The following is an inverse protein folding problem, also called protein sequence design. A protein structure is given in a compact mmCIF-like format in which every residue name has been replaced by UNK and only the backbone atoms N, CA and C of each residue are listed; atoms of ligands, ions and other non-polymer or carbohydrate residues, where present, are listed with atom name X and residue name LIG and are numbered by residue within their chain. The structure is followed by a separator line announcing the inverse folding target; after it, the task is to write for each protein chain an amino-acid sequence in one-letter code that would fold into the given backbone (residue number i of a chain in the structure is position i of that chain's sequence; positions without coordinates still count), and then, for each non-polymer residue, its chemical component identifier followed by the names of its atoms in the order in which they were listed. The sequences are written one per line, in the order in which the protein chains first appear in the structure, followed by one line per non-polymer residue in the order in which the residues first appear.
data_IF_683431853144
#
_entry.id   IF_683431853144
#
_cell.length_a   1.000
_cell.length_b   1.000
_cell.length_c   1.000
_cell.angle_alpha   90.00
_cell.angle_beta   90.00
_cell.angle_gamma   90.00
#
_symmetry.space_group_name_H-M   'P 1'
#
loop_
_entity.id
_entity.type
_entity.pdbx_description
1 polymer ?
#
# COMPACT_ATOMS: atom_id res chain seq x y z
N UNK A 1 15.70 12.61 -2.93
CA UNK A 1 14.66 11.97 -1.80
C UNK A 1 13.73 11.39 -3.14
N UNK A 2 13.12 12.06 -4.05
CA UNK A 2 12.36 11.44 -5.30
C UNK A 2 12.54 10.53 -5.50
N UNK A 3 14.15 10.00 -5.62
CA UNK A 3 14.66 8.82 -6.69
C UNK A 3 14.14 7.61 -5.54
N UNK A 4 13.99 7.91 -3.91
CA UNK A 4 13.67 6.78 -3.52
C UNK A 4 12.54 6.48 -3.48
N UNK A 5 11.68 6.79 -4.23
CA UNK A 5 10.10 6.25 -4.75
C UNK A 5 10.17 5.81 -6.45
N UNK A 6 11.07 5.92 -7.21
CA UNK A 6 11.61 5.66 -8.24
C UNK A 6 11.16 3.93 -9.06
N UNK A 7 11.03 3.87 -10.10
CA UNK A 7 10.71 2.62 -11.01
C UNK A 7 11.67 1.60 -10.50
N UNK A 8 12.69 1.53 -10.24
CA UNK A 8 14.30 0.90 -10.28
C UNK A 8 14.31 0.82 -9.27
N UNK A 9 14.51 -0.27 -8.52
CA UNK A 9 15.43 -1.08 -7.26
C UNK A 9 16.78 -0.40 -6.92
N UNK A 10 17.50 -0.20 -8.11
CA UNK A 10 18.98 0.27 -7.89
C UNK A 10 18.92 1.46 -7.48
N UNK A 11 18.44 2.20 -7.96
CA UNK A 11 17.96 3.77 -8.55
C UNK A 11 17.40 4.55 -6.88
N UNK A 12 16.69 2.95 -6.49
CA UNK A 12 16.21 4.14 -4.77
C UNK A 12 16.93 3.44 -4.17
N UNK A 13 17.97 2.61 -3.82
CA UNK A 13 19.31 2.29 -3.02
C UNK A 13 20.38 3.34 -2.89
N UNK A 14 20.68 3.35 -4.23
CA UNK A 14 21.64 4.34 -5.02
C UNK A 14 21.35 5.96 -4.15
N UNK A 15 19.86 6.11 -4.51
CA UNK A 15 19.21 7.87 -4.35
C UNK A 15 19.76 7.41 -2.47
N UNK A 16 19.31 6.24 -1.79
CA UNK A 16 19.52 6.26 -0.44
C UNK A 16 21.26 6.62 0.17
N UNK A 17 21.78 5.83 -0.79
CA UNK A 17 23.33 6.18 -0.27
C UNK A 17 23.67 7.42 0.03
N UNK A 18 23.46 7.91 -1.38
CA UNK A 18 23.42 9.80 -1.62
C UNK A 18 23.51 10.59 -0.70
N UNK A 19 22.09 10.43 0.15
CA UNK A 19 21.41 10.88 1.27
C UNK A 19 22.77 10.89 2.06
N UNK A 20 22.27 9.84 2.80
CA UNK A 20 23.21 8.82 3.89
C UNK A 20 24.99 9.88 3.61
N UNK A 21 25.45 9.71 3.01
CA UNK A 21 27.19 10.25 2.86
C UNK A 21 26.87 11.61 3.24
N UNK A 22 26.18 12.13 2.30
CA UNK A 22 25.62 13.75 2.32
C UNK A 22 25.59 14.27 3.72
N UNK A 23 24.94 13.17 4.66
CA UNK A 23 24.63 13.66 5.92
C UNK A 23 25.65 13.29 7.15
N UNK A 24 26.63 12.00 6.67
CA UNK A 24 27.83 12.20 7.38
C UNK A 24 28.76 13.16 7.11
N UNK A 25 28.23 14.11 6.41
CA UNK A 25 29.36 15.23 6.10
C UNK A 25 28.32 16.85 6.90
N UNK A 26 27.38 16.75 7.00
CA UNK A 26 26.45 17.85 7.58
C UNK A 26 25.96 17.44 8.71
N UNK A 27 26.26 18.11 9.81
CA UNK A 27 25.88 18.42 11.16
C UNK A 27 23.86 18.34 11.36
N UNK A 28 23.47 16.94 11.78
CA UNK A 28 22.11 16.85 11.59
C UNK A 28 21.50 15.56 11.74
N UNK A 29 22.29 14.97 12.36
CA UNK A 29 21.78 13.62 13.45
C UNK A 29 20.04 14.20 13.64
N UNK A 30 18.93 13.62 12.99
CA UNK A 30 17.60 13.49 13.56
C UNK A 30 17.68 12.82 14.97
N UNK A 31 17.18 13.07 15.74
CA UNK A 31 16.65 13.10 17.62
C UNK A 31 16.35 11.31 17.27
N UNK A 32 17.22 10.14 18.03
CA UNK A 32 16.89 9.13 17.72
C UNK A 32 15.95 9.04 19.12
N UNK A 33 14.22 8.26 18.92
CA UNK A 33 13.71 7.84 19.94
C UNK A 33 14.26 6.56 20.11
N UNK A 34 13.63 5.76 21.10
CA UNK A 34 13.12 4.71 21.37
C UNK A 34 11.95 3.82 20.67
N UNK A 35 11.22 4.37 19.67
CA UNK A 35 10.09 4.10 19.03
C UNK A 35 10.56 2.69 17.63
N UNK A 36 9.68 1.87 17.50
CA UNK A 36 9.67 1.22 16.16
C UNK A 36 8.60 0.93 15.39
N UNK A 37 8.61 1.41 14.17
CA UNK A 37 7.68 0.72 13.64
C UNK A 37 7.31 -0.31 12.39
N UNK A 38 7.17 -1.42 13.25
CA UNK A 38 7.17 -2.92 12.81
C UNK A 38 6.12 -3.29 11.84
N UNK A 39 5.09 -2.86 11.40
CA UNK A 39 4.55 -3.34 10.20
C UNK A 39 4.27 -1.78 9.34
N UNK A 40 4.50 -2.13 8.36
CA UNK A 40 4.62 -0.92 7.11
C UNK A 40 4.24 -1.90 5.68
N UNK A 41 3.57 -1.41 5.12
CA UNK A 41 3.31 -1.44 4.09
C UNK A 41 4.10 -0.84 2.45
N UNK A 42 4.34 -1.49 1.52
CA UNK A 42 4.91 -1.14 0.72
C UNK A 42 4.11 -1.20 -0.76
N UNK A 43 4.93 -0.73 -1.80
CA UNK A 43 4.63 -0.74 -3.14
C UNK A 43 4.38 -1.92 -3.59
N UNK A 44 4.98 -3.05 -2.91
CA UNK A 44 4.83 -4.71 -2.89
C UNK A 44 3.59 -5.04 -2.57
N UNK A 45 2.66 -4.27 -1.54
CA UNK A 45 1.40 -4.59 -1.46
C UNK A 45 -0.15 -3.43 -1.58
N UNK A 46 0.58 -2.54 -0.88
CA UNK A 46 -0.18 -1.13 -1.25
C UNK A 46 0.14 -0.05 -0.27
N UNK A 47 1.51 0.62 -1.58
CA UNK A 47 1.71 2.32 -0.24
C UNK A 47 2.09 3.12 -1.24
N UNK A 48 2.10 3.91 -1.09
CA UNK A 48 2.99 5.58 -2.18
C UNK A 48 4.40 5.42 -1.86
N UNK A 49 5.17 4.18 -0.97
CA UNK A 49 5.92 4.88 -0.72
C UNK A 49 6.76 3.03 -0.89
N UNK A 50 8.16 2.75 -1.42
CA UNK A 50 8.84 1.63 -1.35
C UNK A 50 9.46 1.56 -0.55
N UNK A 51 10.53 0.17 -0.26
CA UNK A 51 11.26 0.12 1.05
C UNK A 51 11.83 0.88 1.15
N UNK A 52 12.85 1.38 0.28
CA UNK A 52 13.62 2.14 0.58
C UNK A 52 13.27 3.82 0.95
N UNK A 53 12.23 4.04 0.60
CA UNK A 53 11.67 5.37 0.84
C UNK A 53 10.99 5.08 2.74
N UNK A 54 10.95 3.68 2.75
CA UNK A 54 9.99 3.26 4.34
C UNK A 54 11.04 3.42 5.28
N UNK A 55 12.13 2.81 5.14
CA UNK A 55 13.82 2.87 5.57
C UNK A 55 13.92 4.54 5.71
N UNK A 56 13.90 5.34 5.00
CA UNK A 56 13.98 6.74 4.76
C UNK A 56 13.73 7.38 5.93
N UNK A 57 12.35 7.40 5.46
CA UNK A 57 11.47 7.91 6.53
C UNK A 57 10.91 7.76 7.71
N UNK A 58 11.50 5.76 8.21
CA UNK A 58 11.38 6.07 9.06
C UNK A 58 12.87 6.26 10.21
N UNK A 59 13.66 6.27 9.68
CA UNK A 59 14.87 6.97 9.81
C UNK A 59 14.78 8.57 10.53
N UNK A 60 14.14 9.45 9.23
CA UNK A 60 13.74 10.74 9.31
C UNK A 60 12.87 11.04 11.02
N UNK A 61 12.34 10.26 11.07
CA UNK A 61 11.00 9.93 12.22
C UNK A 61 12.26 9.72 13.20
N UNK A 62 13.13 9.53 13.86
CA UNK A 62 14.18 8.77 14.76
C UNK A 62 14.28 7.60 15.30
N UNK A 63 13.22 6.42 14.20
CA UNK A 63 12.88 5.38 14.89
C UNK A 63 13.96 4.29 14.74
N UNK A 64 14.43 4.05 15.63
CA UNK A 64 15.00 2.41 15.81
C UNK A 64 15.67 1.28 14.95
N UNK A 65 13.86 1.33 14.36
CA UNK A 65 13.87 0.44 13.42
C UNK A 65 12.53 0.29 12.71
N UNK A 66 12.68 -0.30 11.46
CA UNK A 66 11.41 -0.65 10.68
C UNK A 66 10.93 -1.76 10.19
N UNK A 67 9.50 -2.49 10.01
CA UNK A 67 9.25 -3.84 10.03
C UNK A 67 8.33 -4.11 8.56
N UNK A 68 8.71 -4.53 7.37
CA UNK A 68 7.80 -4.37 6.22
C UNK A 68 6.88 -5.80 6.29
N UNK A 69 5.78 -5.32 6.02
CA UNK A 69 4.38 -6.52 6.27
C UNK A 69 3.51 -6.35 5.46
N UNK A 70 4.08 -6.15 4.22
CA UNK A 70 3.26 -6.69 2.70
C UNK A 70 2.01 -7.23 2.65
N UNK A 71 1.20 -7.39 2.29
CA UNK A 71 -0.17 -8.10 2.30
C UNK A 71 0.17 -9.32 0.99
N UNK A 72 0.19 -10.97 1.87
CA UNK A 72 0.82 -12.02 0.86
C UNK A 72 2.03 -11.80 0.18
N UNK A 73 2.94 -10.92 0.27
CA UNK A 73 4.00 -10.83 -0.37
C UNK A 73 5.62 -10.47 0.31
N UNK A 74 6.40 -11.05 -0.04
CA UNK A 74 7.91 -10.85 0.98
C UNK A 74 8.93 -10.22 -0.44
N UNK A 75 8.34 -9.41 -1.45
CA UNK A 75 9.14 -8.97 -2.64
C UNK A 75 9.83 -8.10 -2.57
N UNK A 76 9.24 -7.06 -1.20
CA UNK A 76 9.84 -5.99 -0.84
C UNK A 76 10.95 -6.08 0.31
N UNK A 77 11.14 -7.58 0.85
CA UNK A 77 11.76 -7.44 1.87
C UNK A 77 13.56 -7.27 1.79
N UNK A 78 13.87 -8.01 0.96
CA UNK A 78 15.19 -7.80 0.71
C UNK A 78 15.40 -6.71 0.09
N UNK A 79 15.30 -5.58 -0.45
CA UNK A 79 15.24 -3.95 -0.33
C UNK A 79 15.16 -3.19 0.66
N UNK A 80 14.22 -4.05 1.98
CA UNK A 80 14.47 -3.31 3.07
C UNK A 80 15.74 -3.36 3.70
N UNK A 81 15.90 -4.67 4.22
CA UNK A 81 16.90 -5.06 4.47
C UNK A 81 18.13 -4.37 4.03
N UNK A 82 18.73 -3.90 2.67
CA UNK A 82 19.67 -3.35 2.21
C UNK A 82 19.47 -1.89 2.70
N UNK A 83 18.18 -1.56 2.49
CA UNK A 83 18.31 -0.17 2.49
C UNK A 83 18.50 0.09 4.20
N UNK A 84 17.75 -0.30 5.36
CA UNK A 84 17.54 -0.03 6.75
C UNK A 84 19.54 -0.34 7.05
N UNK A 85 20.39 -1.36 6.48
CA UNK A 85 22.07 -1.40 6.18
C UNK A 85 22.30 -0.18 6.20
N UNK A 86 22.28 0.79 4.59
CA UNK A 86 22.43 1.49 4.48
C UNK A 86 22.73 2.82 5.29
N UNK A 87 21.47 2.94 5.44
CA UNK A 87 20.81 4.23 6.86
C UNK A 87 21.28 4.19 8.17
N UNK A 88 21.44 2.98 8.81
CA UNK A 88 21.87 2.76 10.03
C UNK A 88 20.72 2.58 10.63
N UNK A 89 19.89 1.98 10.37
CA UNK A 89 18.64 1.74 11.38
C UNK A 89 18.32 0.37 11.33
N UNK A 90 17.67 -0.76 12.50
CA UNK A 90 17.45 -2.29 12.29
C UNK A 90 16.53 -2.30 11.60
N UNK A 91 16.59 -3.55 11.08
CA UNK A 91 14.83 -4.05 10.23
C UNK A 91 14.49 -5.32 10.61
N UNK A 92 13.04 -5.33 10.16
CA UNK A 92 12.34 -6.50 10.52
C UNK A 92 11.49 -6.77 9.15
N UNK A 93 11.28 -8.17 8.60
CA UNK A 93 10.35 -8.91 7.46
C UNK A 93 9.77 -9.32 7.77
N UNK A 94 8.49 -9.60 7.06
CA UNK A 94 7.23 -10.42 7.37
C UNK A 94 6.84 -10.19 6.13
N UNK A 95 5.10 -10.67 6.18
CA UNK A 95 4.30 -10.73 5.61
C UNK A 95 2.80 -10.91 6.06
N UNK A 96 2.09 -9.94 6.15
CA UNK A 96 0.21 -10.59 6.73
C UNK A 96 -0.15 -11.02 5.79
N UNK A 97 -0.71 -12.23 6.12
CA UNK A 97 -1.72 -13.26 5.45
C UNK A 97 -3.03 -13.12 5.71
N UNK A 98 -3.81 -12.83 4.52
CA UNK A 98 -5.61 -12.45 5.08
C UNK A 98 -5.91 -14.00 5.32
N UNK A 99 -6.67 -14.46 6.71
CA UNK A 99 -7.31 -15.51 6.47
C UNK A 99 -8.25 -15.89 7.19
N UNK A 100 -8.98 -17.01 6.66
CA UNK A 100 -10.51 -17.33 6.84
C UNK A 100 -10.62 -18.19 8.26
N UNK A 101 -11.25 -17.97 8.90
CA UNK A 101 -11.44 -18.67 10.12
C UNK A 101 -13.18 -19.01 10.47
N UNK A 102 -13.91 -19.65 8.90
CA UNK A 102 -14.76 -20.38 9.22
C UNK A 102 -14.36 -21.81 9.52
N UNK A 103 -15.15 -22.11 9.97
CA UNK A 103 -14.97 -23.49 10.75
C UNK A 103 -13.88 -23.83 12.17
N UNK A 104 -13.47 -22.51 12.37
CA UNK A 104 -12.63 -22.53 13.96
C UNK A 104 -13.76 -21.79 15.37
N UNK A 105 -13.16 -21.86 16.61
CA UNK A 105 -14.24 -21.09 17.64
C UNK A 105 -14.12 -19.85 17.47
N UNK A 106 -13.89 -19.17 16.47
CA UNK A 106 -14.47 -18.07 16.65
C UNK A 106 -14.76 -17.57 15.06
N UNK A 107 -15.36 -18.63 14.66
CA UNK A 107 -16.06 -18.30 13.35
C UNK A 107 -17.41 -17.36 13.87
N UNK A 108 -18.00 -16.72 12.79
CA UNK A 108 -19.07 -15.12 13.27
C UNK A 108 -18.69 -14.16 13.45
N UNK A 109 -17.15 -13.88 13.94
CA UNK A 109 -16.85 -12.85 14.50
C UNK A 109 -16.44 -12.23 13.72
N UNK A 110 -16.18 -10.79 14.02
CA UNK A 110 -15.44 -9.47 13.06
C UNK A 110 -13.82 -9.32 14.29
N UNK A 111 -13.14 -10.02 13.49
CA UNK A 111 -11.63 -9.72 13.87
C UNK A 111 -11.34 -8.28 13.61
N UNK A 112 -9.61 -8.38 13.04
CA UNK A 112 -9.02 -6.98 13.03
C UNK A 112 -9.36 -7.18 11.74
N UNK A 113 -10.03 -7.60 10.67
CA UNK A 113 -10.51 -7.04 9.25
C UNK A 113 -11.74 -6.64 9.76
N UNK A 114 -12.04 -4.82 9.44
CA UNK A 114 -12.92 -4.05 9.92
C UNK A 114 -14.16 -4.46 8.38
N UNK A 115 -13.82 -4.80 7.37
CA UNK A 115 -14.98 -5.05 6.64
C UNK A 115 -15.48 -6.64 6.27
N UNK A 116 -15.22 -7.61 7.08
CA UNK A 116 -15.91 -8.62 6.83
C UNK A 116 -16.08 -9.60 8.27
N UNK A 117 -16.57 -10.51 8.71
CA UNK A 117 -16.37 -11.67 9.55
C UNK A 117 -15.89 -12.78 9.01
N UNK A 118 -15.56 -13.67 9.81
CA UNK A 118 -14.53 -14.73 9.74
C UNK A 118 -13.24 -14.44 9.41
N UNK A 119 -13.07 -13.15 8.89
CA UNK A 119 -11.73 -13.07 8.10
C UNK A 119 -10.73 -11.90 9.20
N UNK A 120 -9.85 -12.95 9.44
CA UNK A 120 -8.02 -11.86 9.83
C UNK A 120 -7.38 -12.21 9.78
N UNK A 121 -6.34 -10.90 9.89
CA UNK A 121 -4.82 -10.58 9.26
C UNK A 121 -4.39 -11.25 9.86
N UNK A 122 -3.16 -12.22 9.76
CA UNK A 122 -2.43 -12.75 10.57
C UNK A 122 -0.73 -12.26 9.92
N UNK A 123 -0.11 -11.54 10.69
CA UNK A 123 1.30 -10.70 10.80
C UNK A 123 2.49 -12.28 11.10
N UNK A 124 3.07 -12.78 9.71
CA UNK A 124 4.29 -13.54 10.10
C UNK A 124 5.66 -12.97 9.73
N UNK A 125 5.87 -12.82 11.24
CA UNK A 125 7.29 -11.42 11.44
C UNK A 125 8.51 -12.42 11.98
N UNK A 126 9.76 -11.76 11.62
CA UNK A 126 11.48 -12.24 11.84
C UNK A 126 11.63 -13.45 10.63
N UNK A 127 11.36 -13.33 9.47
CA UNK A 127 11.62 -14.18 8.51
C UNK A 127 13.18 -14.24 8.57
N UNK A 128 13.93 -14.62 8.24
CA UNK A 128 15.61 -14.81 7.95
C UNK A 128 16.10 -14.73 6.33
N UNK A 129 16.52 -14.05 6.61
CA UNK A 129 16.74 -13.54 4.57
C UNK A 129 16.95 -14.70 3.87
N UNK A 130 17.90 -15.49 4.62
CA UNK A 130 17.68 -16.50 3.96
C UNK A 130 16.72 -16.98 3.45
N UNK A 131 15.61 -17.22 4.08
CA UNK A 131 14.17 -18.22 3.82
C UNK A 131 13.35 -17.21 3.35
N UNK A 132 13.35 -16.06 3.43
CA UNK A 132 12.69 -14.89 1.85
C UNK A 132 12.13 -16.27 0.67
N UNK A 133 13.07 -16.95 -0.43
CA UNK A 133 12.34 -17.96 -1.10
C UNK A 133 11.58 -18.87 -0.90
N UNK A 134 11.68 -19.09 0.20
CA UNK A 134 10.73 -20.34 0.46
C UNK A 134 9.59 -19.50 1.18
N UNK A 135 9.12 -18.93 1.99
CA UNK A 135 7.87 -17.74 2.41
C UNK A 135 7.53 -17.15 0.70
N UNK A 136 8.19 -16.87 -0.42
CA UNK A 136 8.01 -16.75 -1.59
C UNK A 136 6.79 -17.94 -2.21
N UNK A 137 7.30 -18.87 -1.95
CA UNK A 137 6.68 -20.13 -2.91
C UNK A 137 5.22 -20.90 -2.34
N UNK A 138 5.61 -20.14 -0.80
CA UNK A 138 4.36 -20.12 -0.02
C UNK A 138 3.50 -19.68 -0.19
N UNK A 139 3.50 -18.07 -0.51
CA UNK A 139 2.48 -16.92 -0.81
C UNK A 139 2.11 -17.25 -2.35
N UNK A 140 2.56 -17.99 -2.86
CA UNK A 140 2.68 -18.10 -4.09
C UNK A 140 1.00 -18.63 -4.81
N UNK A 141 0.42 -19.77 -4.18
CA UNK A 141 -0.90 -20.04 -4.27
C UNK A 141 -1.80 -19.26 -4.15
N UNK A 142 -1.69 -18.59 -2.95
CA UNK A 142 -2.93 -17.85 -2.45
C UNK A 142 -2.31 -16.25 -3.23
N UNK A 143 -1.51 -15.84 -4.45
CA UNK A 143 -1.79 -14.67 -4.57
C UNK A 143 -2.37 -14.80 -6.03
N UNK A 144 -2.18 -16.22 -6.46
CA UNK A 144 -3.41 -16.34 -7.93
C UNK A 144 -4.91 -16.41 -7.14
N UNK A 145 -4.79 -16.93 -6.45
CA UNK A 145 -6.10 -17.30 -6.24
C UNK A 145 -7.00 -15.69 -5.62
N UNK A 146 -6.10 -15.01 -4.97
CA UNK A 146 -6.50 -13.38 -4.93
C UNK A 146 -6.71 -12.90 -5.85
N UNK A 147 -5.98 -13.35 -7.38
CA UNK A 147 -6.14 -12.58 -8.82
C UNK A 147 -6.94 -13.00 -9.26
N UNK A 148 -7.26 -14.13 -9.14
CA UNK A 148 -8.27 -14.65 -9.80
C UNK A 148 -9.99 -14.04 -9.06
N UNK A 149 -9.95 -14.09 -7.87
CA UNK A 149 -11.29 -13.05 -6.89
C UNK A 149 -10.79 -11.86 -7.63
N UNK A 150 -9.69 -11.08 -7.46
CA UNK A 150 -10.12 -9.66 -8.12
C UNK A 150 -10.06 -9.36 -9.26
N UNK A 151 -9.80 -10.46 -10.08
CA UNK A 151 -10.37 -9.79 -11.82
C UNK A 151 -11.99 -10.39 -11.63
N UNK A 152 -12.85 -10.68 -10.66
CA UNK A 152 -14.11 -10.93 -10.33
C UNK A 152 -14.68 -10.01 -10.04
N UNK A 153 -14.23 -9.47 -8.87
CA UNK A 153 -14.53 -7.80 -8.32
C UNK A 153 -13.90 -6.79 -9.44
N UNK A 154 -13.45 -6.33 -10.11
CA UNK A 154 -12.50 -5.43 -10.96
C UNK A 154 -14.26 -5.90 -12.36
N UNK A 155 -14.66 -6.84 -12.50
CA UNK A 155 -16.25 -7.14 -13.72
C UNK A 155 -17.02 -6.74 -13.00
N UNK A 156 -17.20 -6.99 -11.76
CA UNK A 156 -18.08 -6.35 -11.12
C UNK A 156 -18.58 -5.18 -11.23
N UNK A 157 -17.38 -4.40 -10.83
CA UNK A 157 -17.37 -3.07 -10.40
C UNK A 157 -17.19 -2.26 -11.67
N UNK A 158 -16.82 -2.61 -12.81
CA UNK A 158 -16.97 -2.27 -14.14
C UNK A 158 -18.36 -2.08 -14.22
N UNK A 159 -19.32 -2.81 -14.44
CA UNK A 159 -21.05 -3.16 -14.82
C UNK A 159 -21.41 -2.05 -13.58
N UNK A 160 -21.20 -1.83 -12.74
CA UNK A 160 -21.49 -0.56 -11.62
C UNK A 160 -21.35 0.81 -11.97
N UNK A 161 -19.75 0.99 -12.12
CA UNK A 161 -19.30 2.32 -12.53
C UNK A 161 -19.39 3.02 -13.91
N UNK A 162 -19.86 1.79 -14.97
CA UNK A 162 -20.64 1.91 -15.99
C UNK A 162 -21.94 2.83 -15.94
N UNK A 163 -22.90 2.88 -15.31
CA UNK A 163 -23.91 3.59 -14.60
C UNK A 163 -23.62 5.03 -14.91
N UNK A 164 -22.33 5.58 -14.17
CA UNK A 164 -21.68 6.59 -13.58
C UNK A 164 -21.05 7.63 -14.91
N UNK A 165 -21.32 6.67 -15.97
CA UNK A 165 -20.15 7.00 -17.25
C UNK A 165 -18.87 7.01 -16.76
N UNK A 166 -18.14 6.04 -16.43
CA UNK A 166 -16.87 6.14 -15.87
C UNK A 166 -16.76 4.63 -17.02
N UNK A 167 -15.39 4.95 -17.50
CA UNK A 167 -14.82 4.62 -18.49
C UNK A 167 -14.60 3.01 -17.81
N UNK A 168 -14.36 1.64 -18.09
CA UNK A 168 -14.07 0.41 -18.06
C UNK A 168 -12.57 0.61 -17.40
N UNK A 169 -12.38 0.02 -16.55
CA UNK A 169 -10.99 -0.45 -16.34
C UNK A 169 -10.22 -1.54 -16.14
N UNK A 170 -9.21 -1.58 -17.30
CA UNK A 170 -8.28 -2.69 -17.45
C UNK A 170 -7.32 -3.43 -16.63
N UNK A 171 -7.58 -4.70 -16.01
CA UNK A 171 -7.13 -4.95 -15.45
C UNK A 171 -5.83 -5.23 -15.44
N UNK A 172 -5.17 -5.24 -16.65
CA UNK A 172 -3.36 -5.57 -16.95
C UNK A 172 -2.98 -3.76 -16.98
N UNK A 173 -3.27 -3.26 -17.45
CA UNK A 173 -3.00 -1.83 -17.96
C UNK A 173 -3.05 -0.68 -16.55
N UNK A 174 -4.03 -1.02 -15.59
CA UNK A 174 -4.71 0.09 -14.41
C UNK A 174 -3.82 -0.55 -13.34
N UNK A 175 -4.12 -1.54 -13.25
CA UNK A 175 -4.03 -2.64 -11.74
C UNK A 175 -2.75 -3.53 -11.59
N UNK A 176 -2.27 -4.21 -12.34
CA UNK A 176 -1.50 -5.18 -12.74
C UNK A 176 -0.11 -4.26 -12.71
N UNK A 177 -0.13 -3.54 -13.59
CA UNK A 177 1.34 -2.34 -14.33
C UNK A 177 1.69 -1.51 -13.06
N UNK A 178 0.57 -1.59 -12.10
CA UNK A 178 1.21 -0.55 -11.23
C UNK A 178 1.40 -1.23 -9.68
N UNK A 179 1.07 -2.45 -9.59
CA UNK A 179 0.93 -3.07 -8.18
C UNK A 179 2.67 -3.84 -8.26
N UNK A 180 3.64 -3.55 -8.80
CA UNK A 180 4.79 -4.63 -8.74
C UNK A 180 4.67 -6.19 -8.75
N UNK A 181 3.39 -6.36 -9.47
CA UNK A 181 2.70 -7.76 -9.66
C UNK A 181 3.95 -8.31 -10.45
N UNK A 182 4.94 -7.96 -11.57
CA UNK A 182 5.77 -8.66 -12.31
C UNK A 182 7.32 -8.88 -11.46
N UNK A 183 7.23 -8.14 -10.06
CA UNK A 183 8.14 -8.23 -9.37
C UNK A 183 7.71 -9.56 -8.09
N UNK A 184 6.82 -9.49 -8.16
CA UNK A 184 5.93 -10.78 -7.07
C UNK A 184 5.33 -9.88 -6.10
N UNK A 185 5.14 -8.72 -5.61
CA UNK A 185 4.23 -8.00 -5.27
C UNK A 185 2.91 -8.27 -5.56
N UNK A 186 2.05 -8.34 -4.15
CA UNK A 186 0.49 -8.91 -3.96
C UNK A 186 -0.23 -7.57 -4.62
N UNK A 187 -1.48 -8.00 -5.87
CA UNK A 187 -2.70 -7.19 -6.35
C UNK A 187 -3.47 -7.41 -4.99
N UNK A 188 -3.83 -6.20 -4.18
CA UNK A 188 -5.01 -6.09 -3.27
C UNK A 188 -5.79 -5.15 -3.85
N UNK A 189 -7.54 -5.45 -3.05
CA UNK A 189 -8.31 -4.33 -3.20
C UNK A 189 -8.10 -3.23 -3.59
N UNK A 190 -7.41 -2.45 -2.66
CA UNK A 190 -6.96 -1.13 -3.09
C UNK A 190 -6.38 -1.07 -4.23
N UNK A 191 -6.03 -2.14 -5.14
CA UNK A 191 -5.26 -1.07 -6.30
C UNK A 191 -6.71 -1.09 -7.07
N UNK A 192 -8.07 -1.83 -6.94
CA UNK A 192 -8.72 -1.94 -7.29
C UNK A 192 -9.71 -0.20 -7.67
N UNK A 193 -9.84 -0.03 -6.00
CA UNK A 193 -10.15 1.13 -5.53
C UNK A 193 -9.47 2.56 -6.10
N UNK A 194 -7.85 2.41 -6.21
CA UNK A 194 -7.28 3.84 -6.53
C UNK A 194 -7.05 3.61 -8.33
N UNK A 195 -7.35 2.61 -9.08
CA UNK A 195 -8.11 2.72 -10.92
C UNK A 195 -9.40 3.52 -10.44
N UNK A 196 -9.93 2.91 -9.68
CA UNK A 196 -11.55 3.73 -9.91
C UNK A 196 -11.04 5.09 -9.40
N UNK A 197 -11.04 5.32 -8.34
CA UNK A 197 -10.42 6.72 -7.86
C UNK A 197 -9.73 7.37 -8.86
N UNK A 198 -8.84 6.76 -9.55
CA UNK A 198 -8.48 7.97 -10.97
C UNK A 198 -9.56 8.04 -12.32
N UNK A 199 -10.37 6.86 -11.90
CA UNK A 199 -11.16 6.64 -13.39
C UNK A 199 -12.20 8.29 -12.63
N UNK A 200 -12.97 8.52 -11.92
CA UNK A 200 -13.34 9.47 -11.22
C UNK A 200 -12.86 10.99 -11.30
N UNK A 201 -11.52 10.76 -10.52
CA UNK A 201 -10.71 12.49 -11.09
C UNK A 201 -10.84 12.39 -12.60
N UNK A 202 -10.54 11.60 -13.93
CA UNK A 202 -10.63 11.64 -14.87
C UNK A 202 -11.90 12.24 -15.31
N UNK A 203 -12.90 11.59 -15.01
CA UNK A 203 -14.35 12.14 -14.89
C UNK A 203 -14.72 13.44 -14.13
N UNK A 204 -14.37 14.08 -13.43
CA UNK A 204 -14.80 14.84 -12.56
C UNK A 204 -13.89 16.22 -12.69
N UNK A 205 -12.70 15.84 -12.76
CA UNK A 205 -11.33 17.10 -12.12
C UNK A 205 -11.17 16.66 -10.90
N UNK A 206 -10.06 17.42 -10.12
CA UNK A 206 -10.60 17.43 -8.71
C UNK A 206 -11.40 18.56 -8.10
N UNK A 207 -11.69 18.48 -6.92
CA UNK A 207 -12.21 20.00 -6.04
C UNK A 207 -13.94 20.24 -6.24
N UNK A 208 -14.48 20.59 -6.61
CA UNK A 208 -15.82 20.60 -6.54
C UNK A 208 -17.02 19.72 -6.94
N UNK A 209 -16.29 20.13 -8.26
CA UNK A 209 -16.80 18.93 -9.33
C UNK A 209 -16.74 17.58 -8.72
N UNK A 210 -15.89 17.16 -8.07
CA UNK A 210 -15.32 15.83 -7.66
C UNK A 210 -16.10 15.50 -6.25
N UNK A 211 -16.28 16.66 -5.58
CA UNK A 211 -17.02 16.43 -4.21
C UNK A 211 -18.85 16.27 -4.72
N UNK A 212 -19.03 16.79 -5.66
CA UNK A 212 -20.48 16.88 -5.84
C UNK A 212 -21.07 15.29 -6.43
N UNK A 213 -19.46 14.97 -7.03
CA UNK A 213 -20.16 13.60 -7.64
C UNK A 213 -19.83 12.15 -6.23
N UNK A 214 -19.27 12.45 -5.39
CA UNK A 214 -18.99 11.63 -4.65
C UNK A 214 -20.89 11.33 -3.67
N UNK A 215 -20.88 13.21 -3.62
CA UNK A 215 -22.33 13.36 -2.72
C UNK A 215 -23.94 12.28 -3.48
N UNK A 216 -23.23 13.37 -4.71
CA UNK A 216 -25.10 13.61 -5.39
C UNK A 216 -25.20 11.88 -6.92
N UNK A 217 -23.65 11.57 -6.68
CA UNK A 217 -23.69 9.62 -7.81
C UNK A 217 -23.42 9.04 -6.34
N UNK A 218 -22.96 9.28 -5.58
CA UNK A 218 -22.45 8.27 -4.72
C UNK A 218 -23.15 7.61 -3.30
N UNK A 219 -23.72 8.55 -2.80
CA UNK A 219 -24.44 9.39 -1.94
C UNK A 219 -23.45 9.04 -0.52
N UNK A 220 -21.72 9.87 -0.72
CA UNK A 220 -20.94 9.59 0.28
C UNK A 220 -21.21 10.99 0.83
N UNK A 221 -21.22 11.20 2.41
CA UNK A 221 -21.32 12.14 2.97
C UNK A 221 -19.81 12.58 3.75
N UNK A 222 -19.27 13.54 3.41
CA UNK A 222 -17.96 13.90 3.82
C UNK A 222 -17.77 14.59 5.11
N UNK A 223 -16.90 14.29 6.11
CA UNK A 223 -16.33 15.27 7.08
C UNK A 223 -15.75 16.40 6.93
N UNK A 224 -15.89 17.47 7.30
CA UNK A 224 -15.34 19.09 6.99
C UNK A 224 -13.97 18.85 6.44
N UNK A 225 -13.02 17.54 7.82
CA UNK A 225 -11.55 17.76 7.63
C UNK A 225 -11.52 16.76 5.87
N UNK A 226 -12.28 16.45 5.51
CA UNK A 226 -12.07 14.98 4.03
C UNK A 226 -12.65 15.91 3.09
N UNK A 227 -13.73 16.72 3.28
CA UNK A 227 -13.78 17.96 2.36
C UNK A 227 -12.85 19.36 2.55
N UNK A 228 -12.09 19.76 3.35
CA UNK A 228 -10.70 20.47 2.93
C UNK A 228 -9.95 19.52 2.11
N UNK A 229 -9.32 18.24 2.62
CA UNK A 229 -8.82 17.91 1.84
C UNK A 229 -8.91 17.28 0.21
N UNK A 230 -10.40 17.06 -0.37
CA UNK A 230 -10.61 17.41 -1.84
C UNK A 230 -10.62 18.38 -2.22
N UNK A 231 -10.45 19.58 -1.54
CA UNK A 231 -10.70 21.16 -2.02
C UNK A 231 -9.29 21.61 -2.58
N UNK A 232 -8.50 21.01 -1.93
CA UNK A 232 -6.66 21.07 -2.22
C UNK A 232 -6.73 19.83 -3.33
N UNK A 233 -6.33 21.14 -4.43
CA UNK A 233 -6.18 20.28 -5.53
C UNK A 233 -4.74 20.21 -5.76
N UNK A 234 -3.78 20.63 -5.03
CA UNK A 234 -2.12 20.34 -4.74
C UNK A 234 -1.97 19.46 -3.83
N UNK A 235 -2.92 18.83 -3.38
CA UNK A 235 -2.58 18.30 -2.49
C UNK A 235 -1.89 16.62 -3.02
N UNK A 236 -0.56 16.57 -2.57
CA UNK A 236 0.10 15.48 -3.14
C UNK A 236 -0.44 13.90 -2.94
N UNK A 237 -1.16 13.61 -1.89
CA UNK A 237 -1.58 12.20 -0.99
C UNK A 237 -3.26 12.36 -1.82
N UNK A 238 -3.71 13.22 -2.47
CA UNK A 238 -5.44 13.40 -2.75
C UNK A 238 -5.79 12.07 -3.49
N UNK A 239 -5.07 11.39 -4.13
CA UNK A 239 -5.58 10.33 -5.06
C UNK A 239 -5.84 8.95 -4.04
N UNK A 240 -5.03 8.85 -3.37
CA UNK A 240 -5.25 8.04 -1.81
C UNK A 240 -6.04 8.55 -0.70
N UNK A 241 -6.11 9.75 -0.82
CA UNK A 241 -7.44 10.34 0.23
C UNK A 241 -9.11 9.77 -0.04
N UNK A 242 -8.81 10.11 -1.44
CA UNK A 242 -10.15 9.67 -2.23
C UNK A 242 -10.37 8.06 -2.27
N UNK A 243 -9.24 7.26 -2.33
CA UNK A 243 -8.92 6.15 -2.24
C UNK A 243 -9.71 5.38 -1.19
N UNK A 244 -9.23 6.35 0.53
CA UNK A 244 -9.50 5.93 1.51
C UNK A 244 -10.88 6.32 1.85
N UNK A 245 -11.63 7.47 1.21
CA UNK A 245 -13.02 7.40 1.34
C UNK A 245 -13.50 6.47 0.89
N UNK A 246 -13.48 6.03 -0.79
CA UNK A 246 -14.28 5.06 -1.62
C UNK A 246 -14.16 3.79 -0.54
N UNK A 247 -13.04 3.65 0.27
CA UNK A 247 -13.05 2.13 0.92
C UNK A 247 -13.90 2.15 1.98
N UNK A 248 -14.04 3.41 3.25
CA UNK A 248 -14.67 3.46 4.16
C UNK A 248 -16.45 3.39 4.16
N UNK A 249 -16.61 3.75 2.80
CA UNK A 249 -18.06 4.00 2.36
C UNK A 249 -18.77 2.66 2.16
N UNK A 250 -17.90 1.91 1.44
CA UNK A 250 -18.52 0.43 1.18
C UNK A 250 -17.63 -0.97 1.65
#
# INVERSE_FOLDING_TARGET
IQELNGSNKRSRLFGLEKIYKSMEIGEGQFEKTEEVNNHVHTIYSFSPYSPSMAAYLAWKAGLQAVGIMDHDSVSGCKELIDACKIIGIASTVGFELRVNFSGTIVEGRKLNNPDSKNIGYIAIHGIPESKLPEAKKFLNPMQVARNKRNKKMLDNLNNLIKDYGIEKIDFREEIYNISRAQEGGSITERHILYAVARKIIQKTGKGEKLISFLKDNLDIVLSEKIHKFLLDENNQFYLYDLLGILKSSF
#
